data_IF_117953000870
#
_entry.id   IF_117953000870
#
_cell.length_a   1.000
_cell.length_b   1.000
_cell.length_c   1.000
_cell.angle_alpha   90.00
_cell.angle_beta   90.00
_cell.angle_gamma   90.00
#
_symmetry.space_group_name_H-M   'P 1'
#
loop_
_entity.id
_entity.type
_entity.pdbx_description
1 polymer ?
#
# COMPACT_ATOMS: atom_id res chain seq x y z
N UNK A 1 -2.54 -13.32 -8.59
CA UNK A 1 -3.03 -14.79 -8.28
C UNK A 1 -2.41 -14.93 -6.84
N UNK A 2 -3.57 -15.37 -5.77
CA UNK A 2 -2.76 -15.39 -4.55
C UNK A 2 -2.60 -16.96 -4.47
N UNK A 3 -3.19 -18.13 -5.13
CA UNK A 3 -3.27 -19.57 -4.56
C UNK A 3 -2.12 -20.10 -4.92
N UNK A 4 -2.08 -20.68 -4.08
CA UNK A 4 -0.87 -22.00 -3.47
C UNK A 4 0.58 -20.63 -3.36
N UNK A 5 0.04 -19.62 -3.06
CA UNK A 5 1.30 -18.83 -3.15
C UNK A 5 1.52 -18.60 -1.51
N UNK A 6 2.66 -18.79 -0.73
CA UNK A 6 2.79 -18.24 0.43
C UNK A 6 3.04 -16.79 0.84
N UNK A 7 2.22 -16.49 1.75
CA UNK A 7 2.09 -15.09 1.92
C UNK A 7 2.84 -14.46 3.32
N UNK A 8 3.58 -13.49 3.55
CA UNK A 8 3.48 -12.90 4.80
C UNK A 8 3.38 -11.44 5.10
N UNK A 9 2.26 -11.43 6.19
CA UNK A 9 1.55 -10.14 6.45
C UNK A 9 2.32 -10.09 7.54
N UNK A 10 2.95 -8.39 7.36
CA UNK A 10 3.67 -7.92 8.93
C UNK A 10 2.13 -6.96 9.41
N UNK A 11 2.61 -7.30 10.94
CA UNK A 11 1.64 -7.07 11.59
C UNK A 11 0.89 -7.90 12.69
N UNK A 12 -0.04 -7.65 13.66
CA UNK A 12 -0.76 -8.84 14.66
C UNK A 12 -2.07 -8.02 14.77
N UNK A 13 -2.06 -6.37 14.53
CA UNK A 13 -3.83 -5.76 14.17
C UNK A 13 -4.74 -6.15 13.86
N UNK A 14 -5.79 -5.47 13.87
CA UNK A 14 -7.51 -5.49 13.27
C UNK A 14 -6.94 -6.09 11.33
N UNK A 15 -6.20 -5.08 10.53
CA UNK A 15 -6.02 -4.79 9.61
C UNK A 15 -5.13 -6.13 8.57
N UNK A 16 -4.77 -6.47 9.80
CA UNK A 16 -3.92 -7.60 10.11
C UNK A 16 -4.61 -9.03 9.62
N UNK A 17 -5.41 -9.03 10.45
CA UNK A 17 -6.40 -10.30 10.62
C UNK A 17 -7.67 -10.30 9.24
N UNK A 18 -8.05 -9.08 8.58
CA UNK A 18 -9.01 -8.85 7.26
C UNK A 18 -8.22 -9.51 6.56
N UNK A 19 -7.24 -8.70 6.31
CA UNK A 19 -5.95 -9.53 5.35
C UNK A 19 -5.14 -10.70 5.25
N UNK A 20 -5.14 -11.54 6.56
CA UNK A 20 -5.09 -13.16 6.53
C UNK A 20 -6.71 -13.93 6.23
N UNK A 21 -7.22 -13.60 6.34
CA UNK A 21 -9.16 -14.10 5.81
C UNK A 21 -8.91 -13.84 4.40
N UNK A 22 -8.54 -12.75 3.78
CA UNK A 22 -8.87 -12.24 2.84
C UNK A 22 -7.58 -13.30 1.77
N UNK A 23 -6.80 -13.83 2.08
CA UNK A 23 -5.19 -14.03 1.81
C UNK A 23 -6.41 -15.22 1.44
N UNK A 24 -6.20 -16.16 2.40
CA UNK A 24 -6.80 -17.60 2.71
C UNK A 24 -8.28 -17.76 1.90
N UNK A 25 -8.92 -17.09 1.66
CA UNK A 25 -10.33 -17.12 1.14
C UNK A 25 -9.63 -16.79 -0.78
N UNK A 26 -8.55 -16.23 -1.25
CA UNK A 26 -7.96 -16.66 -2.41
C UNK A 26 -6.92 -17.30 -1.91
N UNK A 27 -7.21 -18.67 -1.54
CA UNK A 27 -5.86 -20.19 -1.84
C UNK A 27 -4.76 -19.52 -1.53
N UNK A 28 -4.45 -18.12 -0.82
CA UNK A 28 -3.08 -18.65 -0.23
C UNK A 28 -2.42 -19.83 0.75
N UNK A 29 -1.20 -20.30 0.34
CA UNK A 29 -1.07 -20.71 1.55
C UNK A 29 0.88 -21.06 1.39
N UNK A 30 1.15 -20.90 2.83
CA UNK A 30 0.82 -20.87 4.12
C UNK A 30 0.42 -19.62 3.81
N UNK A 31 -0.14 -18.77 5.17
CA UNK A 31 0.01 -17.68 5.21
C UNK A 31 0.25 -16.87 6.83
N UNK A 32 1.47 -16.32 6.63
CA UNK A 32 2.56 -16.14 7.96
C UNK A 32 2.38 -14.84 8.51
N UNK A 33 2.14 -14.90 9.70
CA UNK A 33 1.70 -13.53 9.91
C UNK A 33 2.91 -13.07 10.93
N UNK A 34 3.73 -12.20 10.29
CA UNK A 34 5.13 -11.67 11.20
C UNK A 34 5.17 -10.68 12.31
N UNK A 35 5.12 -10.54 13.69
CA UNK A 35 4.98 -9.50 14.19
C UNK A 35 6.00 -9.58 15.56
N UNK A 36 6.20 -8.61 16.52
CA UNK A 36 7.25 -8.38 17.37
C UNK A 36 7.32 -9.15 18.07
N UNK A 37 5.89 -9.46 18.84
CA UNK A 37 6.04 -10.83 19.86
C UNK A 37 5.48 -11.85 19.49
N UNK A 38 5.54 -12.90 18.10
CA UNK A 38 4.60 -13.51 18.33
C UNK A 38 5.38 -14.83 17.65
N UNK A 39 5.37 -15.94 17.45
CA UNK A 39 6.08 -17.04 16.87
C UNK A 39 6.93 -16.88 15.78
N UNK A 40 6.34 -16.09 14.89
CA UNK A 40 7.27 -15.93 13.33
C UNK A 40 7.27 -14.35 14.01
N UNK A 41 8.70 -14.10 14.03
CA UNK A 41 9.02 -12.99 14.46
C UNK A 41 9.85 -11.77 13.14
N UNK A 42 10.63 -10.98 13.68
CA UNK A 42 11.99 -10.10 12.69
C UNK A 42 13.11 -10.88 13.06
N UNK A 43 13.14 -11.88 14.34
CA UNK A 43 14.62 -12.42 14.46
C UNK A 43 14.59 -13.96 13.35
N UNK A 44 13.75 -14.35 13.18
CA UNK A 44 13.24 -15.60 12.57
C UNK A 44 12.68 -15.52 11.10
N UNK A 45 12.64 -14.33 11.00
CA UNK A 45 12.47 -13.85 9.20
C UNK A 45 13.02 -14.45 8.16
N UNK A 46 14.42 -15.01 8.56
CA UNK A 46 15.42 -15.81 7.23
C UNK A 46 14.54 -17.15 7.04
N UNK A 47 13.90 -17.70 7.82
CA UNK A 47 12.76 -18.94 7.29
C UNK A 47 11.58 -18.63 6.55
N UNK A 48 11.55 -17.68 6.07
CA UNK A 48 10.04 -17.20 4.99
C UNK A 48 11.15 -15.84 3.87
N UNK A 49 11.93 -16.27 3.32
CA UNK A 49 12.55 -15.73 2.47
C UNK A 49 12.14 -16.38 1.05
N UNK A 50 11.52 -17.36 0.95
CA UNK A 50 10.58 -17.99 -0.03
C UNK A 50 9.66 -17.27 -0.28
N UNK A 51 8.93 -15.91 0.62
CA UNK A 51 7.70 -15.96 0.61
C UNK A 51 7.43 -15.06 -1.23
N UNK A 52 6.05 -15.57 -1.51
CA UNK A 52 5.62 -14.97 -3.22
C UNK A 52 4.94 -13.51 -2.72
N UNK A 53 4.14 -13.61 -1.66
CA UNK A 53 3.43 -12.26 -1.50
C UNK A 53 3.59 -11.60 -0.45
N UNK A 54 4.24 -10.31 -0.06
CA UNK A 54 4.20 -9.42 1.24
C UNK A 54 3.11 -9.05 1.28
N UNK A 55 2.73 -8.62 2.89
CA UNK A 55 2.03 -7.45 2.65
C UNK A 55 2.08 -6.91 4.39
N UNK A 56 2.30 -5.21 4.14
CA UNK A 56 2.51 -4.48 5.42
C UNK A 56 1.05 -4.06 5.76
N UNK A 57 0.48 -4.66 7.08
CA UNK A 57 -0.33 -4.56 8.15
C UNK A 57 0.14 -3.27 8.97
N UNK A 58 0.94 -3.21 9.02
CA UNK A 58 1.89 -2.12 10.37
C UNK A 58 1.46 -0.85 10.12
N UNK A 59 1.44 0.01 11.01
CA UNK A 59 1.64 1.54 10.70
C UNK A 59 3.34 1.94 10.41
N UNK A 60 4.15 1.35 10.16
CA UNK A 60 5.59 1.59 9.38
C UNK A 60 5.48 2.12 7.79
N UNK A 61 5.70 3.46 7.95
CA UNK A 61 5.81 4.21 7.07
C UNK A 61 4.76 5.03 6.77
N UNK A 62 3.83 5.20 7.25
CA UNK A 62 2.93 5.72 8.01
C UNK A 62 3.49 7.34 7.93
N UNK A 63 2.66 8.56 7.50
CA UNK A 63 3.01 9.93 8.19
C UNK A 63 2.45 9.94 9.32
N UNK A 64 3.08 10.37 10.77
CA UNK A 64 4.45 11.70 9.79
C UNK A 64 5.67 10.55 10.17
N UNK A 65 6.18 9.24 10.39
CA UNK A 65 7.01 8.27 10.48
C UNK A 65 7.95 7.83 8.58
N UNK A 66 7.49 8.79 7.85
CA UNK A 66 8.17 8.31 6.45
C UNK A 66 9.31 8.01 6.56
N UNK A 67 9.63 7.00 5.48
CA UNK A 67 11.25 6.42 5.12
C UNK A 67 11.02 5.22 5.92
N UNK A 68 10.16 4.89 6.64
CA UNK A 68 10.30 3.36 7.55
C UNK A 68 9.88 2.66 6.66
N UNK A 69 10.15 1.43 7.02
CA UNK A 69 9.39 0.23 6.42
C UNK A 69 10.03 -1.18 6.69
N UNK A 70 9.10 -1.98 7.17
CA UNK A 70 8.84 -3.12 7.78
C UNK A 70 10.38 -4.19 7.79
N UNK A 71 10.26 -4.37 6.62
CA UNK A 71 11.68 -4.81 6.03
C UNK A 71 12.17 -4.65 5.01
N UNK A 72 13.36 -5.02 4.12
CA UNK A 72 14.19 -4.71 3.36
C UNK A 72 13.59 -6.02 2.42
N UNK A 73 13.38 -5.37 1.34
CA UNK A 73 12.56 -6.28 0.02
C UNK A 73 13.84 -7.12 -0.62
N UNK A 74 15.20 -6.37 -0.23
CA UNK A 74 16.16 -7.39 -1.56
C UNK A 74 16.45 -8.20 -0.58
N UNK A 75 16.19 -8.87 0.36
CA UNK A 75 16.23 -9.95 1.22
C UNK A 75 15.49 -11.23 0.77
N UNK A 76 14.57 -10.76 -0.27
CA UNK A 76 13.72 -11.78 -1.03
C UNK A 76 14.21 -11.86 -2.45
N UNK A 77 14.25 -13.18 -2.77
CA UNK A 77 14.33 -13.58 -4.09
C UNK A 77 12.94 -13.77 -5.30
N UNK A 78 12.26 -14.22 -4.52
CA UNK A 78 10.94 -14.82 -5.48
C UNK A 78 9.76 -14.11 -5.13
N UNK A 79 9.46 -12.48 -4.52
CA UNK A 79 8.31 -11.89 -4.44
C UNK A 79 7.91 -11.71 -5.98
N UNK A 80 6.50 -12.19 -6.05
CA UNK A 80 5.45 -11.75 -7.29
C UNK A 80 4.75 -10.68 -6.74
N UNK A 81 4.76 -10.03 -5.93
CA UNK A 81 3.71 -8.84 -5.58
C UNK A 81 3.97 -8.34 -3.85
N UNK A 82 3.85 -7.08 -3.94
CA UNK A 82 3.68 -6.15 -2.45
C UNK A 82 2.60 -5.55 -2.13
N UNK A 83 1.99 -5.64 -1.31
CA UNK A 83 0.81 -4.86 -0.71
C UNK A 83 1.25 -3.94 0.72
N UNK A 84 0.67 -2.61 0.53
CA UNK A 84 1.27 -1.60 1.88
C UNK A 84 -0.51 -1.06 2.28
N UNK A 85 -1.00 -1.75 3.23
CA UNK A 85 -2.13 -0.92 3.84
C UNK A 85 -1.96 0.21 3.91
N UNK A 86 -1.13 0.81 4.41
CA UNK A 86 -0.89 2.27 4.23
C UNK A 86 -0.69 3.01 2.87
N UNK A 87 -1.86 4.23 2.94
CA UNK A 87 -2.20 4.74 1.84
C UNK A 87 -1.76 6.13 2.18
N UNK A 88 -1.06 6.83 3.46
CA UNK A 88 -0.29 7.78 3.27
C UNK A 88 0.64 8.02 4.25
N UNK A 89 2.13 8.35 3.48
CA UNK A 89 2.04 8.58 2.04
C UNK A 89 1.99 7.47 0.72
N UNK A 90 1.49 8.60 -0.28
CA UNK A 90 0.49 7.63 -1.11
C UNK A 90 2.03 6.61 -1.76
N UNK A 91 3.00 6.95 -1.70
CA UNK A 91 4.11 5.86 -2.22
C UNK A 91 5.04 5.76 -0.55
N UNK A 92 5.19 5.27 -0.05
CA UNK A 92 5.73 4.08 1.35
C UNK A 92 7.29 3.80 0.68
N UNK A 93 8.15 3.77 1.73
CA UNK A 93 9.37 3.25 1.65
C UNK A 93 9.41 1.57 0.69
N UNK A 94 7.91 1.13 1.64
CA UNK A 94 8.14 -0.12 1.15
C UNK A 94 7.97 -0.50 -0.40
N UNK A 95 6.96 0.54 -0.97
CA UNK A 95 6.75 0.73 -2.20
C UNK A 95 7.73 1.03 -3.22
N UNK A 96 8.40 1.83 -3.01
CA UNK A 96 9.45 2.86 -3.28
C UNK A 96 10.50 1.10 -3.47
N UNK A 97 10.94 0.92 -2.57
CA UNK A 97 11.55 -0.22 -3.02
C UNK A 97 10.75 -1.40 -4.37
N UNK A 98 9.52 -2.01 -3.44
CA UNK A 98 9.08 -2.66 -4.78
C UNK A 98 9.54 -2.11 -6.33
N UNK A 99 8.99 -1.02 -6.33
CA UNK A 99 9.31 -0.55 -7.65
C UNK A 99 10.90 -0.12 -8.42
N UNK A 100 11.73 0.00 -7.35
CA UNK A 100 13.11 0.03 -7.90
C UNK A 100 13.40 -1.66 -8.45
N UNK A 101 12.96 -2.47 -7.62
CA UNK A 101 13.18 -4.20 -7.72
C UNK A 101 12.00 -4.07 -8.83
N UNK A 102 11.54 -3.77 -9.56
CA UNK A 102 10.30 -4.10 -10.69
C UNK A 102 9.39 -4.89 -9.86
N UNK A 103 8.91 -5.10 -8.50
CA UNK A 103 7.88 -5.82 -7.90
C UNK A 103 6.66 -5.41 -8.38
N UNK A 104 5.59 -5.81 -8.71
CA UNK A 104 4.18 -5.87 -8.89
C UNK A 104 4.06 -5.31 -7.46
N UNK A 105 3.57 -3.86 -6.96
CA UNK A 105 2.62 -3.33 -5.63
C UNK A 105 1.31 -2.37 -5.68
N UNK A 106 0.97 -2.41 -4.92
CA UNK A 106 -0.48 -1.72 -4.64
C UNK A 106 -0.49 -1.26 -2.98
N UNK A 107 -1.06 0.01 -3.13
CA UNK A 107 -1.10 0.59 -1.69
C UNK A 107 -2.53 0.47 -1.12
N UNK A 108 -2.84 0.81 0.17
CA UNK A 108 -4.25 0.83 0.61
C UNK A 108 -5.22 1.73 0.59
N UNK A 109 -5.22 2.61 -0.70
CA UNK A 109 -5.84 3.05 -1.30
C UNK A 109 -7.34 2.93 -1.70
N UNK A 110 -6.94 1.86 -2.28
CA UNK A 110 -8.53 1.79 -2.94
C UNK A 110 -9.22 1.03 -1.62
N UNK A 111 -8.81 0.12 -0.69
CA UNK A 111 -9.24 -0.82 0.51
C UNK A 111 -9.63 0.46 1.13
N UNK A 112 -9.24 1.68 1.12
CA UNK A 112 -9.89 3.19 2.00
C UNK A 112 -11.20 3.19 2.00
N UNK A 113 -10.93 3.48 -0.10
CA UNK A 113 -12.42 3.63 -0.36
C UNK A 113 -13.09 2.37 -0.54
N UNK A 114 -12.67 1.68 -0.92
CA UNK A 114 -13.85 0.34 -0.58
C UNK A 114 -14.75 0.39 0.32
N UNK A 115 -13.77 0.26 1.79
CA UNK A 115 -15.11 0.20 2.88
C UNK A 115 -15.38 1.25 3.18
N UNK A 116 -14.88 3.02 2.18
CA UNK A 116 -15.91 3.88 2.68
C UNK A 116 -16.91 3.67 2.36
N UNK A 117 -17.33 3.09 0.62
CA UNK A 117 -18.26 2.91 -0.30
C UNK A 117 -19.31 1.44 0.29
N UNK A 118 -18.72 0.77 1.50
CA UNK A 118 -19.47 -0.40 2.27
C UNK A 118 -20.11 -0.29 3.14
N UNK A 119 -19.82 1.02 3.94
CA UNK A 119 -20.39 1.64 4.80
C UNK A 119 -21.36 2.45 4.76
N UNK A 120 -20.87 3.36 3.14
CA UNK A 120 -22.25 3.88 2.69
C UNK A 120 -23.44 3.29 2.69
N UNK A 121 -23.46 2.29 2.19
CA UNK A 121 -24.14 1.07 1.85
C UNK A 121 -25.03 0.87 2.59
N UNK A 122 -24.20 0.59 3.91
CA UNK A 122 -25.01 -0.16 5.54
C UNK A 122 -25.21 1.08 6.22
N UNK A 123 -24.97 2.50 5.82
CA UNK A 123 -25.93 3.83 6.72
C UNK A 123 -27.10 4.17 6.05
N UNK A 124 -27.38 4.03 4.28
CA UNK A 124 -28.38 4.69 3.72
C UNK A 124 -29.27 3.87 2.96
N UNK A 125 -28.95 2.51 3.06
CA UNK A 125 -29.68 1.39 2.39
C UNK A 125 -29.43 1.25 0.50
N UNK A 126 -28.62 2.22 0.46
CA UNK A 126 -28.51 2.43 -1.31
C UNK A 126 -27.52 2.02 -1.47
N UNK A 127 -27.37 0.98 -2.71
CA UNK A 127 -26.41 0.53 -3.62
C UNK A 127 -25.42 1.60 -4.29
N UNK A 128 -24.12 1.41 -4.17
CA UNK A 128 -22.95 2.19 -4.13
C UNK A 128 -22.21 1.86 -5.70
N UNK A 129 -22.38 2.10 -6.90
CA UNK A 129 -21.95 1.38 -7.77
C UNK A 129 -20.03 0.80 -7.54
N UNK A 130 -19.88 0.49 -7.92
CA UNK A 130 -17.95 -0.68 -8.02
C UNK A 130 -17.14 0.69 -8.49
N UNK A 131 -17.82 1.09 -9.51
CA UNK A 131 -17.01 2.32 -10.28
C UNK A 131 -16.75 3.64 -9.60
N UNK A 132 -17.40 3.30 -8.58
CA UNK A 132 -17.21 4.77 -7.70
C UNK A 132 -16.22 4.81 -7.58
N UNK A 133 -15.24 3.30 -6.71
CA UNK A 133 -14.07 3.15 -6.17
C UNK A 133 -12.90 3.89 -6.80
N UNK A 134 -12.95 3.28 -8.12
CA UNK A 134 -12.04 3.75 -9.09
C UNK A 134 -11.88 5.32 -9.51
N UNK A 135 -12.88 5.88 -9.51
CA UNK A 135 -13.36 7.68 -9.73
C UNK A 135 -12.72 8.01 -8.34
N UNK A 136 -13.22 7.75 -7.43
CA UNK A 136 -12.76 8.59 -6.32
C UNK A 136 -11.49 8.46 -5.53
N UNK A 137 -10.66 6.76 -5.95
CA UNK A 137 -9.21 6.64 -5.86
C UNK A 137 -8.93 7.74 -6.93
N UNK A 138 -8.69 7.76 -8.14
CA UNK A 138 -8.18 8.70 -8.58
C UNK A 138 -8.19 10.11 -8.49
N UNK A 139 -9.32 10.62 -7.68
CA UNK A 139 -9.61 11.87 -7.38
C UNK A 139 -8.92 12.07 -6.62
N UNK A 140 -8.53 10.92 -5.03
CA UNK A 140 -8.07 11.02 -3.90
C UNK A 140 -6.30 11.41 -4.55
N UNK A 141 -5.71 10.40 -5.06
CA UNK A 141 -4.17 10.11 -5.93
C UNK A 141 -4.09 11.81 -6.45
N UNK A 142 -4.81 12.29 -7.07
CA UNK A 142 -4.75 14.21 -7.70
C UNK A 142 -4.44 14.49 -5.90
N UNK A 143 -5.22 14.39 -5.17
CA UNK A 143 -5.29 15.55 -4.58
C UNK A 143 -3.71 15.22 -3.39
N UNK A 144 -3.12 13.91 -3.38
CA UNK A 144 -1.92 13.73 -2.58
C UNK A 144 -0.94 13.85 -3.76
N UNK A 145 -0.71 13.99 -5.02
CA UNK A 145 0.39 14.44 -5.34
C UNK A 145 0.65 15.95 -5.38
N UNK A 146 2.69 16.45 -5.40
CA UNK A 146 2.61 17.44 -5.29
C UNK A 146 3.33 17.73 -6.39
N UNK A 147 3.53 18.44 -7.21
CA UNK A 147 4.18 19.17 -8.41
C UNK A 147 5.03 20.13 -8.06
N UNK A 148 6.57 19.59 -7.83
CA UNK A 148 7.60 20.36 -7.79
C UNK A 148 8.76 21.04 -8.96
N UNK A 149 8.67 22.07 -8.79
CA UNK A 149 9.27 22.48 -10.12
C UNK A 149 10.77 22.96 -9.79
N UNK A 150 11.50 21.88 -10.90
CA UNK A 150 12.87 22.67 -10.33
C UNK A 150 13.68 23.06 -11.55
N UNK A 151 15.06 24.05 -11.64
CA UNK A 151 15.45 24.86 -12.99
C UNK A 151 15.96 25.66 -12.42
N UNK A 152 16.78 26.83 -13.33
CA UNK A 152 18.04 27.28 -12.76
C UNK A 152 16.97 28.66 -12.49
N UNK A 153 17.60 29.82 -12.00
CA UNK A 153 16.99 31.09 -11.87
C UNK A 153 16.18 31.60 -12.79
N UNK A 154 15.52 32.39 -13.21
CA UNK A 154 15.09 32.67 -14.62
C UNK A 154 14.32 32.11 -15.59
N UNK A 155 14.39 30.75 -15.38
CA UNK A 155 14.03 29.70 -16.18
C UNK A 155 12.17 29.41 -15.94
N UNK A 156 11.69 30.87 -16.29
CA UNK A 156 10.17 30.86 -15.75
C UNK A 156 9.16 29.66 -14.93
N UNK A 157 10.16 29.21 -13.43
CA UNK A 157 9.07 28.33 -12.69
C UNK A 157 8.29 28.67 -12.41
N UNK A 158 8.18 30.32 -11.41
CA UNK A 158 7.04 30.86 -10.72
C UNK A 158 5.96 30.78 -11.42
N UNK A 159 5.86 30.99 -13.06
CA UNK A 159 4.70 31.57 -14.50
C UNK A 159 4.06 30.41 -14.37
N UNK A 160 5.34 28.79 -14.80
CA UNK A 160 4.34 27.93 -14.76
C UNK A 160 4.13 26.94 -13.89
N UNK A 161 4.31 27.56 -12.22
CA UNK A 161 3.62 27.43 -10.80
C UNK A 161 2.18 27.83 -11.15
N UNK A 162 1.99 29.34 -11.41
CA UNK A 162 0.65 29.82 -11.59
C UNK A 162 0.01 28.92 -12.28
N UNK A 163 0.59 28.67 -13.47
CA UNK A 163 -0.65 27.75 -14.67
C UNK A 163 -0.79 27.05 -14.40
N UNK A 164 -0.01 26.34 -13.89
CA UNK A 164 -0.35 24.66 -13.16
C UNK A 164 -1.43 24.63 -11.82
N UNK A 165 -1.14 25.65 -11.19
CA UNK A 165 -1.81 25.41 -9.88
C UNK A 165 -3.63 25.69 -10.33
N UNK A 166 -3.76 26.78 -11.37
CA UNK A 166 -4.96 26.91 -11.68
C UNK A 166 -5.93 25.73 -12.70
N UNK A 167 -4.90 24.60 -13.27
CA UNK A 167 -5.37 23.52 -13.60
C UNK A 167 -5.52 22.42 -12.46
N UNK A 168 -5.11 22.44 -11.35
CA UNK A 168 -5.85 21.51 -10.36
C UNK A 168 -6.31 22.08 -9.41
N UNK A 169 -6.88 23.33 -9.20
CA UNK A 169 -8.22 23.94 -8.50
C UNK A 169 -9.89 23.76 -9.25
#
# INVERSE_FOLDING_TARGET
EAADKKALVFGSGGASVTVCHVLKSLGADPVVVISRTGENNYENLDRHLDAKLLINATPLGMYPNNGESPVDLTRFSALDGVLDVVYNPARTALMLQAEQLGIPHASGLSMLVAQAKKACEYFTGNPVPDAEIDRIERLLSRQMENIILIGMPGCGKSLTAKATASLFN
#
